data_IF_783272907695
#
_entry.id   IF_783272907695
#
_cell.length_a   1.000
_cell.length_b   1.000
_cell.length_c   1.000
_cell.angle_alpha   90.00
_cell.angle_beta   90.00
_cell.angle_gamma   90.00
#
_symmetry.space_group_name_H-M   'P 1'
#
loop_
_entity.id
_entity.type
_entity.pdbx_description
1 polymer ?
#
# COMPACT_ATOMS: atom_id res chain seq x y z
N UNK A 1 16.15 -18.39 1.82
CA UNK A 1 15.54 -19.10 1.27
C UNK A 1 15.12 -18.36 -0.20
N UNK A 2 15.30 -18.02 -1.51
CA UNK A 2 14.50 -17.25 -2.40
C UNK A 2 13.18 -18.27 -2.38
N UNK A 3 12.00 -17.69 -1.98
CA UNK A 3 10.87 -17.68 -2.21
C UNK A 3 10.67 -18.20 -4.13
N UNK A 4 10.32 -19.68 -3.92
CA UNK A 4 10.05 -20.13 -5.77
C UNK A 4 8.72 -18.70 -5.83
N UNK A 5 8.85 -18.52 -6.97
CA UNK A 5 7.63 -17.98 -8.24
C UNK A 5 6.77 -18.82 -8.15
N UNK A 6 5.27 -18.83 -7.79
CA UNK A 6 4.39 -19.88 -8.52
C UNK A 6 3.67 -18.53 -9.25
N UNK A 7 3.31 -20.00 -10.38
CA UNK A 7 2.84 -19.25 -11.53
C UNK A 7 1.44 -19.62 -11.61
N UNK A 8 0.62 -18.88 -12.49
CA UNK A 8 -0.81 -19.04 -12.82
C UNK A 8 -1.27 -18.70 -14.30
N UNK A 9 -2.50 -18.81 -15.09
CA UNK A 9 -2.95 -18.32 -15.62
C UNK A 9 -4.11 -17.96 -14.84
N UNK A 10 -4.71 -16.56 -15.38
CA UNK A 10 -5.74 -15.86 -15.35
C UNK A 10 -6.39 -14.78 -16.18
N UNK A 11 -7.91 -15.29 -16.34
CA UNK A 11 -8.92 -14.11 -16.97
C UNK A 11 -8.75 -12.72 -16.57
N UNK A 12 -8.35 -11.47 -16.89
CA UNK A 12 -8.74 -10.36 -16.38
C UNK A 12 -10.29 -10.01 -17.13
N UNK A 13 -10.67 -9.49 -15.54
CA UNK A 13 -12.21 -9.12 -15.27
C UNK A 13 -11.97 -7.51 -14.74
N UNK A 14 -13.43 -6.97 -14.74
CA UNK A 14 -13.22 -5.85 -14.29
C UNK A 14 -14.25 -5.39 -12.94
N UNK A 15 -13.89 -5.00 -11.98
CA UNK A 15 -14.64 -3.98 -11.14
C UNK A 15 -14.63 -2.36 -10.74
N UNK A 16 -15.60 -1.74 -10.92
CA UNK A 16 -15.62 -0.50 -11.51
C UNK A 16 -14.44 -0.28 -12.42
N UNK A 17 -13.87 0.77 -12.02
CA UNK A 17 -12.02 1.48 -12.40
C UNK A 17 -11.12 0.41 -12.72
N UNK A 18 -11.42 -0.52 -11.70
CA UNK A 18 -9.96 -1.46 -12.02
C UNK A 18 -9.90 -2.75 -12.48
N UNK A 19 -9.16 -2.66 -12.96
CA UNK A 19 -9.30 -4.83 -13.48
C UNK A 19 -8.36 -5.29 -12.25
N UNK A 20 -8.53 -6.50 -12.39
CA UNK A 20 -8.64 -7.82 -11.32
C UNK A 20 -8.55 -8.92 -12.71
N UNK A 21 -7.84 -10.00 -11.61
CA UNK A 21 -7.09 -11.50 -11.70
C UNK A 21 -7.53 -12.04 -10.78
N UNK A 22 -8.47 -13.17 -10.85
CA UNK A 22 -8.36 -14.46 -9.40
C UNK A 22 -7.51 -15.00 -9.58
N UNK A 23 -6.46 -15.05 -8.00
CA UNK A 23 -5.44 -16.14 -7.77
C UNK A 23 -6.27 -17.58 -7.61
N UNK A 24 -5.47 -18.50 -8.03
CA UNK A 24 -6.22 -19.74 -7.91
C UNK A 24 -6.27 -20.65 -6.64
N UNK A 25 -6.93 -21.37 -6.10
CA UNK A 25 -6.98 -21.85 -5.09
C UNK A 25 -5.63 -22.41 -4.40
N UNK A 26 -4.94 -22.99 -5.04
CA UNK A 26 -3.67 -23.65 -4.65
C UNK A 26 -2.62 -22.53 -4.02
N UNK A 27 -2.89 -21.92 -5.50
CA UNK A 27 -1.83 -20.66 -5.37
C UNK A 27 -2.02 -19.32 -3.66
N UNK A 28 -3.08 -19.45 -3.72
CA UNK A 28 -3.73 -18.71 -2.54
C UNK A 28 -3.07 -19.35 -1.72
N UNK A 29 -3.18 -20.56 -1.26
CA UNK A 29 -2.96 -21.16 -0.03
C UNK A 29 -1.05 -21.54 0.09
N UNK A 30 -0.28 -21.56 -0.56
CA UNK A 30 0.65 -21.63 -0.65
C UNK A 30 1.37 -20.20 -0.41
N UNK A 31 0.87 -18.42 -0.82
CA UNK A 31 1.16 -17.50 -0.77
C UNK A 31 1.33 -17.23 0.52
N UNK A 32 0.06 -17.51 1.23
CA UNK A 32 0.04 -17.24 2.64
C UNK A 32 -1.37 -16.67 3.36
N UNK A 33 -1.50 -15.99 4.65
CA UNK A 33 -2.55 -15.92 4.75
C UNK A 33 -2.81 -14.23 5.45
N UNK A 34 -4.20 -13.66 4.86
CA UNK A 34 -4.31 -12.71 5.58
C UNK A 34 -5.09 -11.51 4.41
N UNK A 35 -5.49 -10.20 5.48
CA UNK A 35 -6.56 -9.65 4.67
C UNK A 35 -6.06 -9.03 3.28
N UNK A 36 -4.83 -8.74 3.60
CA UNK A 36 -4.08 -7.91 2.29
C UNK A 36 -2.57 -8.47 2.04
N UNK A 37 -2.21 -9.21 1.30
CA UNK A 37 -0.61 -10.19 1.15
C UNK A 37 0.37 -9.32 0.29
N UNK A 38 1.26 -8.36 0.93
CA UNK A 38 2.19 -8.17 -0.36
C UNK A 38 2.92 -9.12 -1.14
N UNK A 39 2.70 -8.98 -2.48
CA UNK A 39 3.26 -9.61 -3.81
C UNK A 39 4.45 -8.66 -4.25
N UNK A 40 5.31 -9.72 -5.31
CA UNK A 40 5.65 -9.02 -6.23
C UNK A 40 5.94 -10.09 -7.24
N UNK A 41 6.18 -9.55 -8.36
CA UNK A 41 6.56 -10.74 -9.32
C UNK A 41 6.27 -10.42 -10.79
N UNK A 42 5.61 -11.14 -11.71
CA UNK A 42 5.41 -10.51 -13.46
C UNK A 42 4.33 -10.88 -13.68
N UNK A 43 3.25 -9.84 -14.83
CA UNK A 43 2.60 -10.18 -15.47
C UNK A 43 3.03 -10.33 -17.27
N UNK A 44 2.88 -11.45 -17.50
CA UNK A 44 3.53 -11.46 -18.84
C UNK A 44 5.45 -10.77 -19.28
N UNK A 45 5.91 -11.46 -18.29
CA UNK A 45 7.07 -11.11 -17.91
C UNK A 45 7.35 -9.54 -17.62
N UNK A 46 6.81 -8.42 -17.24
CA UNK A 46 6.75 -7.40 -16.75
C UNK A 46 6.63 -7.45 -15.42
N UNK A 47 7.68 -6.57 -14.73
CA UNK A 47 7.87 -6.76 -13.18
C UNK A 47 6.60 -5.85 -12.68
N UNK A 48 6.31 -6.25 -11.31
CA UNK A 48 5.21 -5.50 -10.52
C UNK A 48 5.50 -5.54 -9.44
N UNK A 49 5.01 -4.65 -8.36
CA UNK A 49 4.87 -4.81 -6.86
C UNK A 49 3.30 -4.53 -6.26
N UNK A 50 2.70 -5.21 -5.92
CA UNK A 50 1.18 -5.34 -5.44
C UNK A 50 0.60 -5.81 -4.66
N UNK A 51 -0.47 -5.68 -4.27
CA UNK A 51 -0.83 -6.47 -2.81
C UNK A 51 -2.53 -7.06 -2.92
N UNK A 52 -2.16 -8.57 -3.15
CA UNK A 52 -3.44 -9.36 -2.62
C UNK A 52 -4.24 -9.19 -2.10
N UNK A 53 -5.55 -9.00 -2.24
CA UNK A 53 -6.69 -8.74 -1.68
C UNK A 53 -7.55 -9.95 -1.05
N UNK A 54 -8.21 -10.09 -0.03
CA UNK A 54 -8.78 -10.95 0.14
C UNK A 54 -10.34 -11.37 -0.51
N UNK A 55 -10.94 -12.47 -0.83
CA UNK A 55 -12.25 -11.95 -0.89
C UNK A 55 -13.28 -13.00 -0.12
N UNK A 56 -12.17 -13.51 0.85
CA UNK A 56 -13.25 -13.88 1.93
C UNK A 56 -12.76 -15.70 1.47
N UNK A 57 -12.54 -16.72 2.62
CA UNK A 57 -12.66 -17.95 2.64
C UNK A 57 -11.13 -18.50 1.72
N UNK A 58 -10.12 -17.88 1.96
CA UNK A 58 -8.88 -18.22 1.36
C UNK A 58 -8.91 -17.42 -0.06
N UNK A 59 -9.64 -17.03 -0.76
CA UNK A 59 -9.69 -16.71 -1.98
C UNK A 59 -8.84 -15.47 -1.98
N UNK A 60 -7.79 -15.19 -3.19
CA UNK A 60 -7.46 -13.76 -3.46
C UNK A 60 -7.38 -12.71 -4.74
N UNK A 61 -7.36 -11.78 -4.96
CA UNK A 61 -7.80 -10.85 -6.21
C UNK A 61 -6.36 -10.09 -6.01
N UNK A 62 -5.66 -10.46 -7.73
CA UNK A 62 -4.65 -9.00 -7.54
C UNK A 62 -5.06 -8.19 -8.58
N UNK A 63 -5.33 -7.00 -8.43
CA UNK A 63 -5.44 -5.93 -9.36
C UNK A 63 -4.06 -5.32 -10.37
N UNK A 64 -4.47 -5.82 -11.94
CA UNK A 64 -3.69 -5.01 -12.89
C UNK A 64 -3.52 -3.69 -13.08
N UNK A 65 -2.34 -3.14 -12.66
CA UNK A 65 -1.93 -1.82 -12.72
C UNK A 65 -2.05 -1.28 -14.04
N UNK A 66 -2.97 0.18 -14.35
CA UNK A 66 -3.14 0.75 -15.33
C UNK A 66 -1.35 0.54 -16.57
N UNK A 67 -0.52 1.14 -15.73
CA UNK A 67 0.78 1.44 -16.48
C UNK A 67 1.24 -0.52 -16.84
N UNK A 68 0.88 -1.52 -16.65
CA UNK A 68 1.16 -2.79 -17.15
C UNK A 68 0.18 -3.32 -18.21
N UNK A 69 -1.17 -2.75 -17.85
CA UNK A 69 -2.06 -3.19 -19.18
C UNK A 69 -1.61 -2.42 -20.39
N UNK A 70 -1.09 -0.57 -20.17
CA UNK A 70 -0.93 -0.18 -21.16
C UNK A 70 0.72 -0.57 -22.09
N UNK A 71 1.04 -1.06 -21.47
CA UNK A 71 2.49 -1.22 -21.71
C UNK A 71 2.78 -2.73 -22.76
N UNK A 72 1.65 -3.68 -22.08
CA UNK A 72 1.11 -4.89 -23.08
C UNK A 72 -0.01 -4.89 -23.44
N UNK A 73 -0.92 -4.20 -23.75
CA UNK A 73 -2.09 -3.76 -24.20
C UNK A 73 -3.12 -4.57 -24.30
N UNK A 74 -3.61 -4.73 -22.40
CA UNK A 74 -4.57 -6.01 -22.28
C UNK A 74 -5.54 -5.21 -21.50
N UNK A 75 -6.71 -6.19 -21.78
CA UNK A 75 -8.00 -5.24 -21.54
C UNK A 75 -8.86 -6.71 -20.68
N UNK A 76 -10.17 -6.07 -20.35
CA UNK A 76 -10.76 -7.16 -20.04
C UNK A 76 -10.97 -8.32 -20.28
N UNK A 77 -11.17 -9.48 -20.26
CA UNK A 77 -11.28 -10.75 -21.05
C UNK A 77 -9.76 -11.81 -22.17
N UNK A 78 -8.87 -10.53 -21.55
CA UNK A 78 -7.72 -11.28 -21.73
C UNK A 78 -7.23 -12.44 -20.86
N UNK A 79 -6.47 -13.19 -21.13
CA UNK A 79 -5.92 -14.28 -20.20
C UNK A 79 -4.44 -13.87 -20.45
N UNK A 80 -3.60 -14.03 -18.80
CA UNK A 80 -2.34 -13.57 -18.93
C UNK A 80 -1.58 -14.57 -17.83
N UNK A 81 -0.62 -14.54 -18.07
CA UNK A 81 0.58 -15.40 -17.21
C UNK A 81 0.98 -14.44 -15.91
N UNK A 82 0.96 -14.96 -14.88
CA UNK A 82 1.28 -14.12 -13.63
C UNK A 82 2.32 -14.94 -12.90
N UNK A 83 3.39 -14.63 -12.92
CA UNK A 83 4.16 -14.97 -11.43
C UNK A 83 4.55 -14.18 -10.83
N UNK A 84 4.10 -15.05 -8.98
CA UNK A 84 4.34 -13.82 -7.99
C UNK A 84 4.66 -15.27 -6.63
N UNK A 85 5.26 -14.10 -6.34
CA UNK A 85 6.27 -14.46 -4.78
C UNK A 85 5.62 -13.52 -3.46
N UNK A 86 5.59 -13.66 -2.66
CA UNK A 86 5.44 -12.99 -1.06
C UNK A 86 6.46 -12.02 -1.07
N UNK A 87 6.13 -10.65 -0.84
CA UNK A 87 6.75 -9.54 -1.02
C UNK A 87 7.25 -9.25 0.41
N UNK A 88 8.74 -9.82 0.78
CA UNK A 88 9.36 -10.04 1.73
C UNK A 88 9.77 -9.13 2.50
N UNK A 89 10.51 -8.01 1.07
CA UNK A 89 11.39 -7.01 1.17
C UNK A 89 10.71 -5.32 2.01
N UNK A 90 11.61 -4.94 2.53
CA UNK A 90 11.00 -3.46 2.89
C UNK A 90 10.45 -2.36 2.40
N UNK A 91 8.97 -2.48 2.49
CA UNK A 91 8.53 -0.94 1.89
C UNK A 91 8.35 0.32 2.01
N UNK A 92 9.51 0.33 2.88
CA UNK A 92 10.08 1.87 3.47
C UNK A 92 9.97 2.61 2.60
N UNK A 93 9.79 3.53 2.28
CA UNK A 93 10.45 4.90 1.56
C UNK A 93 11.77 5.39 1.60
N UNK A 94 12.31 5.46 0.89
CA UNK A 94 13.54 5.97 0.31
C UNK A 94 13.39 7.71 0.69
N UNK A 95 14.12 7.91 1.89
CA UNK A 95 13.60 9.48 2.32
C UNK A 95 14.41 10.20 1.48
N UNK A 96 14.04 11.47 0.93
CA UNK A 96 15.11 12.26 0.23
C UNK A 96 15.65 13.48 1.51
N UNK A 97 17.34 13.29 1.18
CA UNK A 97 18.16 14.01 2.20
C UNK A 97 17.87 14.94 3.41
N UNK A 98 17.10 15.57 1.96
CA UNK A 98 16.92 17.07 2.51
C UNK A 98 15.22 16.99 3.87
N UNK A 99 14.60 15.77 3.58
CA UNK A 99 13.39 15.14 4.73
C UNK A 99 14.53 14.62 5.99
N UNK A 100 15.46 14.11 5.46
CA UNK A 100 15.73 13.18 6.78
C UNK A 100 16.83 14.63 7.33
N UNK A 101 17.34 15.13 6.69
CA UNK A 101 18.04 16.84 7.56
C UNK A 101 16.78 17.34 8.62
N UNK A 102 15.59 18.00 8.00
CA UNK A 102 14.18 18.11 8.46
C UNK A 102 13.65 17.99 9.88
N UNK A 103 14.06 15.88 8.97
CA UNK A 103 13.54 15.47 10.67
C UNK A 103 14.58 15.51 11.50
N UNK A 104 15.19 15.34 11.23
CA UNK A 104 16.65 15.30 12.65
C UNK A 104 16.50 16.76 13.37
N UNK A 105 16.44 17.62 13.05
CA UNK A 105 16.33 18.80 13.32
C UNK A 105 15.15 19.04 14.00
N UNK A 106 13.97 18.23 14.32
CA UNK A 106 12.93 18.47 14.84
C UNK A 106 12.49 16.81 15.43
N UNK A 107 12.93 16.67 17.19
CA UNK A 107 12.61 15.26 17.30
C UNK A 107 11.08 15.19 17.55
N UNK A 108 10.58 15.63 17.44
CA UNK A 108 9.10 15.60 17.48
C UNK A 108 8.26 15.16 16.02
N UNK A 109 8.45 15.88 15.37
CA UNK A 109 8.19 15.62 14.17
C UNK A 109 9.16 14.47 13.64
N UNK A 110 9.91 13.87 13.70
CA UNK A 110 11.06 12.51 13.81
C UNK A 110 9.82 11.35 14.30
N UNK A 111 9.44 11.72 15.69
CA UNK A 111 8.57 10.53 16.37
C UNK A 111 7.59 10.78 15.32
N UNK A 112 6.45 11.80 14.94
CA UNK A 112 5.21 11.78 14.67
C UNK A 112 5.63 10.79 12.92
N UNK A 113 6.57 11.05 12.38
CA UNK A 113 6.60 10.23 10.93
C UNK A 113 6.92 8.61 11.34
N UNK A 114 7.80 8.59 12.72
CA UNK A 114 8.01 6.84 12.92
C UNK A 114 6.86 6.37 13.20
N UNK A 115 5.80 6.50 13.52
CA UNK A 115 4.70 6.26 13.88
C UNK A 115 3.28 6.43 12.94
N UNK A 116 3.95 6.69 11.82
CA UNK A 116 2.92 6.46 10.83
C UNK A 116 3.32 5.34 10.02
N UNK A 117 1.57 4.29 9.69
CA UNK A 117 1.78 3.49 8.77
C UNK A 117 2.90 3.77 7.58
N UNK A 118 3.65 2.47 7.28
CA UNK A 118 4.61 2.48 5.84
C UNK A 118 4.07 3.03 4.83
N UNK A 119 2.78 2.83 4.29
CA UNK A 119 1.83 2.90 3.40
C UNK A 119 1.65 4.67 3.11
N UNK A 120 1.02 5.28 4.69
CA UNK A 120 1.20 6.93 4.53
C UNK A 120 2.53 7.65 4.40
N UNK A 121 4.04 7.01 4.82
CA UNK A 121 5.12 7.58 4.81
C UNK A 121 5.47 7.37 3.17
N UNK A 122 5.06 6.77 2.37
CA UNK A 122 5.39 6.54 1.51
C UNK A 122 4.20 7.26 0.67
N UNK A 123 3.55 7.78 0.95
CA UNK A 123 2.29 8.31 0.41
C UNK A 123 2.71 9.81 0.05
N UNK A 124 3.30 10.67 1.78
CA UNK A 124 3.87 11.80 1.84
C UNK A 124 5.35 11.76 1.05
N UNK A 125 6.51 11.17 0.84
CA UNK A 125 7.31 10.95 -0.02
C UNK A 125 7.03 11.33 -1.38
N UNK A 126 6.27 10.66 -1.82
CA UNK A 126 5.48 10.41 -3.05
C UNK A 126 5.03 12.21 -3.48
N UNK A 127 4.65 12.47 -2.29
CA UNK A 127 4.09 13.65 -2.87
C UNK A 127 5.30 14.88 -2.30
N UNK A 128 5.86 14.86 -1.49
CA UNK A 128 7.18 15.57 -1.43
C UNK A 128 7.63 15.62 -2.51
N UNK A 129 8.45 14.58 -3.48
CA UNK A 129 9.57 14.60 -4.16
C UNK A 129 8.36 14.86 -6.11
N UNK A 130 7.24 14.95 -5.97
CA UNK A 130 6.38 15.42 -7.07
C UNK A 130 6.76 16.47 -7.55
N UNK A 131 7.52 17.23 -7.65
CA UNK A 131 7.94 18.59 -8.25
C UNK A 131 9.38 18.72 -8.62
N UNK A 132 9.34 19.69 -9.77
CA UNK A 132 10.28 19.69 -10.55
C UNK A 132 11.99 20.17 -10.03
N UNK A 133 11.31 21.11 -8.85
CA UNK A 133 12.22 22.26 -8.46
C UNK A 133 13.15 21.61 -7.32
N UNK A 134 14.07 21.99 -6.54
CA UNK A 134 14.95 21.41 -5.31
C UNK A 134 13.92 23.24 -4.21
N UNK A 135 13.94 23.97 -4.92
CA UNK A 135 13.55 24.80 -3.75
C UNK A 135 12.13 24.99 -3.47
N UNK A 136 10.92 24.07 -4.35
CA UNK A 136 9.86 23.58 -4.21
C UNK A 136 10.13 22.65 -2.89
N UNK A 137 10.67 21.76 -3.31
CA UNK A 137 10.80 20.34 -2.64
C UNK A 137 11.21 20.84 -1.46
N UNK A 138 12.57 21.59 -0.86
CA UNK A 138 12.96 22.26 0.37
C UNK A 138 11.03 22.69 1.23
N UNK A 139 10.47 23.89 0.44
CA UNK A 139 9.92 24.63 0.94
C UNK A 139 8.48 23.71 1.53
N UNK A 140 8.02 22.29 0.08
CA UNK A 140 7.03 21.40 0.79
C UNK A 140 7.62 20.98 2.67
N UNK A 141 8.86 20.61 2.10
CA UNK A 141 9.56 19.50 3.47
C UNK A 141 9.50 20.39 4.62
N UNK A 142 9.76 21.79 4.31
CA UNK A 142 9.53 22.35 5.60
C UNK A 142 8.28 22.95 6.31
N UNK A 143 7.18 22.58 5.50
CA UNK A 143 5.48 23.10 5.55
C UNK A 143 4.97 21.92 5.96
N UNK A 144 5.74 20.74 5.64
CA UNK A 144 5.45 19.35 6.04
C UNK A 144 6.07 19.18 7.80
N UNK A 145 7.13 19.35 7.94
CA UNK A 145 7.55 19.60 9.27
C UNK A 145 6.84 20.19 10.42
N UNK A 146 6.35 21.13 10.31
CA UNK A 146 6.05 22.77 10.68
C UNK A 146 4.40 22.00 11.81
N UNK A 147 3.84 21.90 10.24
CA UNK A 147 2.44 20.66 10.34
C UNK A 147 2.83 19.61 11.37
N UNK A 148 3.39 18.77 11.40
CA UNK A 148 3.79 17.92 12.22
C UNK A 148 4.09 17.79 13.79
N UNK A 149 4.78 19.24 13.84
CA UNK A 149 5.01 20.02 15.21
C UNK A 149 3.85 20.53 16.04
N UNK A 150 3.21 20.72 15.08
CA UNK A 150 1.57 21.67 15.43
C UNK A 150 0.62 20.22 16.07
N UNK A 151 0.85 19.47 15.31
CA UNK A 151 -0.31 18.32 15.70
C UNK A 151 0.10 17.96 16.98
N UNK A 152 1.72 17.79 17.46
CA UNK A 152 1.95 17.27 18.53
C UNK A 152 1.20 18.36 19.93
N UNK A 153 1.17 19.33 19.46
CA UNK A 153 0.45 20.31 20.30
C UNK A 153 -1.04 20.26 20.74
N UNK A 154 -1.75 19.96 19.79
CA UNK A 154 -2.81 19.38 19.64
C UNK A 154 -3.12 17.93 20.61
N UNK A 155 -3.33 17.58 21.41
CA UNK A 155 -3.86 16.47 22.24
C UNK A 155 -4.83 15.72 21.13
N UNK A 156 -4.51 14.41 21.21
CA UNK A 156 -6.03 13.69 20.09
C UNK A 156 -7.06 13.55 21.16
N UNK A 157 -8.42 14.11 20.74
CA UNK A 157 -10.01 14.27 21.13
C UNK A 157 -10.01 12.68 21.09
N UNK A 158 -9.70 11.53 22.01
CA UNK A 158 -9.79 10.45 21.98
C UNK A 158 -11.55 10.18 22.02
N UNK A 159 -12.64 10.12 20.79
CA UNK A 159 -13.75 10.23 20.50
C UNK A 159 -13.93 8.59 21.38
N UNK A 160 -14.32 8.47 22.38
CA UNK A 160 -14.55 7.49 23.43
C UNK A 160 -16.18 7.04 22.87
N UNK A 161 -16.04 6.01 22.41
CA UNK A 161 -17.71 5.67 21.34
C UNK A 161 -18.53 5.32 22.43
N UNK A 162 -18.96 5.73 23.42
CA UNK A 162 -19.92 4.87 24.51
C UNK A 162 -20.50 4.15 23.63
N UNK A 163 -20.80 2.37 23.71
CA UNK A 163 -21.90 1.67 23.60
C UNK A 163 -22.07 1.85 24.86
N UNK A 164 -23.36 2.46 24.51
CA UNK A 164 -24.59 2.11 25.37
C UNK A 164 -25.34 1.19 24.85
N UNK A 165 -24.86 0.00 26.13
CA UNK A 165 -25.89 -1.00 26.50
C UNK A 165 -27.30 -1.03 26.82
N UNK A 166 -28.08 -0.55 25.93
CA UNK A 166 -29.67 -0.98 26.54
C UNK A 166 -30.00 -2.35 26.65
N UNK A 167 -29.88 -2.68 27.64
CA UNK A 167 -30.92 -4.08 27.99
C UNK A 167 -32.01 -3.36 28.35
N UNK A 168 -32.75 -4.02 27.51
CA UNK A 168 -34.60 -3.64 27.80
C UNK A 168 -35.13 -5.40 28.01
N UNK A 169 -35.08 -5.51 29.09
CA UNK A 169 -36.20 -6.78 29.84
C UNK A 169 -37.23 -5.58 29.98
N UNK A 170 -38.31 -6.90 29.26
CA UNK A 170 -39.96 -7.17 29.56
C UNK A 170 -40.51 -8.18 29.09
N UNK A 171 -40.66 -9.22 30.21
CA UNK A 171 -42.07 -9.77 30.41
C UNK A 171 -42.53 -10.65 29.19
#
# INVERSE_FOLDING_TARGET
>A
MDSEYLIFSSRIYKIGMVRFVDVPADVSKQIGEGAHVPVMGTVEGVPFRSTLVSRGRGAYRLAIHGDIRRKLRLDTGAVVEIAIRRDQESREPQLPPALVLALRNSPKAQQMFRGMTTALRRQIVRYLVAVKSQATLERRIRKFVERLERRTAAKPKTKTKKRSSARKARR
#
